data_IF_638929985475
#
_entry.id   IF_638929985475
#
_cell.length_a   1.000
_cell.length_b   1.000
_cell.length_c   1.000
_cell.angle_alpha   90.00
_cell.angle_beta   90.00
_cell.angle_gamma   90.00
#
_symmetry.space_group_name_H-M   'P 1'
#
loop_
_entity.id
_entity.type
_entity.pdbx_description
1 polymer ?
#
# COMPACT_ATOMS: atom_id res chain seq x y z
N UNK A 1 0.63 -14.74 -14.95
CA UNK A 1 1.76 -13.63 -13.94
C UNK A 1 0.35 -12.56 -14.02
N UNK A 2 -0.13 -12.63 -13.06
CA UNK A 2 -0.93 -11.02 -12.57
C UNK A 2 -0.15 -10.44 -12.07
N UNK A 3 0.03 -8.67 -12.80
CA UNK A 3 1.30 -8.37 -11.67
C UNK A 3 0.41 -7.48 -10.83
N UNK A 4 1.24 -7.70 -9.56
CA UNK A 4 0.59 -6.98 -8.61
C UNK A 4 0.24 -5.61 -8.47
N UNK A 5 -0.77 -4.74 -8.19
CA UNK A 5 -0.98 -3.20 -8.43
C UNK A 5 -1.53 -2.69 -9.50
N UNK A 6 -1.83 -3.46 -10.55
CA UNK A 6 -2.07 -3.11 -11.69
C UNK A 6 -4.17 -2.92 -11.97
N UNK A 7 -4.04 -2.29 -12.42
CA UNK A 7 -5.67 -1.06 -12.77
C UNK A 7 -5.73 -1.97 -14.23
N UNK A 8 -7.54 -2.91 -14.11
CA UNK A 8 -8.40 -3.10 -15.01
C UNK A 8 -9.56 -2.69 -14.66
N UNK A 9 -10.04 -2.78 -16.11
CA UNK A 9 -11.69 -2.59 -16.68
C UNK A 9 -12.04 -3.55 -17.02
N UNK A 10 -13.31 -3.83 -16.27
CA UNK A 10 -14.14 -4.97 -17.10
C UNK A 10 -15.20 -4.38 -17.54
N UNK A 11 -15.83 -4.74 -18.44
CA UNK A 11 -16.89 -4.60 -19.37
C UNK A 11 -17.70 -6.06 -19.85
N UNK A 12 -18.09 -6.92 -18.83
CA UNK A 12 -19.00 -8.05 -18.91
C UNK A 12 -17.87 -9.22 -19.37
N UNK A 13 -17.93 -9.05 -20.91
CA UNK A 13 -16.88 -10.16 -21.43
C UNK A 13 -15.30 -9.62 -21.70
N UNK A 14 -15.27 -8.31 -21.86
CA UNK A 14 -13.73 -8.01 -21.85
C UNK A 14 -13.44 -7.58 -20.35
N UNK A 15 -11.77 -8.00 -20.78
CA UNK A 15 -10.92 -7.54 -19.03
C UNK A 15 -9.76 -7.15 -20.15
N UNK A 16 -9.60 -5.18 -20.11
CA UNK A 16 -8.40 -4.62 -20.52
C UNK A 16 -7.97 -4.03 -19.48
N UNK A 17 -6.19 -4.49 -19.57
CA UNK A 17 -5.37 -3.16 -18.49
C UNK A 17 -6.11 -1.41 -18.89
N UNK A 18 -5.90 -0.96 -17.77
CA UNK A 18 -6.40 0.42 -17.58
C UNK A 18 -5.17 1.13 -16.59
N UNK A 19 -4.96 2.53 -16.87
CA UNK A 19 -3.98 3.41 -16.05
C UNK A 19 -5.15 3.44 -15.08
N UNK A 20 -4.72 4.09 -13.67
CA UNK A 20 -5.40 4.28 -12.51
C UNK A 20 -6.08 5.90 -12.72
N UNK A 21 -5.08 6.50 -13.53
CA UNK A 21 -5.73 7.67 -13.87
C UNK A 21 -6.75 8.26 -14.39
N UNK A 22 -7.45 7.10 -15.41
CA UNK A 22 -8.06 6.88 -16.18
C UNK A 22 -9.43 6.00 -15.17
N UNK A 23 -8.85 5.32 -14.32
CA UNK A 23 -10.10 4.89 -13.40
C UNK A 23 -11.15 6.28 -12.63
N UNK A 24 -10.72 7.21 -12.40
CA UNK A 24 -11.05 8.45 -11.98
C UNK A 24 -12.10 8.89 -12.74
N UNK A 25 -12.99 8.27 -13.07
CA UNK A 25 -14.44 8.79 -14.15
C UNK A 25 -15.80 9.48 -13.47
N UNK A 26 -16.11 10.56 -13.74
CA UNK A 26 -17.35 10.80 -13.29
C UNK A 26 -18.84 10.20 -13.20
N UNK A 27 -18.25 8.77 -14.04
CA UNK A 27 -19.56 8.06 -13.91
C UNK A 27 -19.81 6.74 -12.77
N UNK A 28 -18.58 6.68 -11.83
CA UNK A 28 -18.11 5.87 -10.59
C UNK A 28 -19.11 6.58 -9.58
N UNK A 29 -20.42 5.70 -9.65
CA UNK A 29 -21.20 5.01 -8.74
C UNK A 29 -21.07 4.53 -6.91
N UNK A 30 -19.78 3.77 -7.21
CA UNK A 30 -19.50 3.05 -6.23
C UNK A 30 -18.15 3.16 -6.16
N UNK A 31 -17.74 2.84 -4.68
CA UNK A 31 -16.13 2.81 -4.05
C UNK A 31 -15.71 1.89 -3.28
N UNK A 32 -15.07 1.09 -3.62
CA UNK A 32 -14.62 -0.03 -2.46
C UNK A 32 -13.01 0.89 -2.36
N UNK A 33 -12.54 0.82 -0.95
CA UNK A 33 -11.38 0.81 -0.11
C UNK A 33 -11.26 -0.42 0.89
N UNK A 34 -10.43 -0.56 0.61
CA UNK A 34 -9.71 -1.91 1.64
C UNK A 34 -8.53 -0.73 2.89
N UNK A 35 -8.66 -0.43 4.33
CA UNK A 35 -8.14 -0.21 5.14
C UNK A 35 -6.73 -0.82 5.50
N UNK A 36 -5.63 0.31 5.14
CA UNK A 36 -4.09 0.01 5.46
C UNK A 36 -4.12 -0.06 7.06
N UNK A 37 -4.15 -0.86 7.37
CA UNK A 37 -3.52 -1.29 8.75
C UNK A 37 -2.21 -0.16 9.07
N UNK A 38 -2.02 -0.09 10.18
CA UNK A 38 -0.77 1.14 9.82
C UNK A 38 0.43 0.38 10.15
N UNK A 39 0.44 -0.81 10.83
CA UNK A 39 1.47 -1.65 10.55
C UNK A 39 2.34 -2.22 9.19
N UNK A 40 1.74 -1.93 8.25
CA UNK A 40 2.61 -2.37 7.16
C UNK A 40 3.15 -1.27 6.23
N UNK A 41 3.19 -0.33 6.66
CA UNK A 41 3.27 0.96 6.46
C UNK A 41 4.22 1.53 6.86
N UNK A 42 4.69 1.21 8.58
CA UNK A 42 5.80 1.59 9.90
C UNK A 42 6.62 0.82 9.44
N UNK A 43 6.96 -0.16 8.52
CA UNK A 43 7.93 -1.11 7.99
C UNK A 43 9.24 -0.64 7.35
N UNK A 44 9.19 0.84 6.74
CA UNK A 44 9.84 1.19 5.46
C UNK A 44 10.60 2.29 6.60
N UNK A 45 11.20 2.67 8.06
CA UNK A 45 11.62 3.60 8.60
C UNK A 45 11.92 2.73 10.07
N UNK A 46 12.65 1.66 10.35
CA UNK A 46 13.02 1.62 11.43
C UNK A 46 14.92 1.75 11.59
N UNK A 47 15.03 3.20 11.45
CA UNK A 47 15.93 3.61 11.91
C UNK A 47 16.82 2.84 13.46
N UNK A 48 17.50 1.84 12.95
CA UNK A 48 18.26 1.14 14.46
C UNK A 48 18.80 2.24 15.42
N UNK A 49 17.63 2.63 16.28
CA UNK A 49 18.45 3.59 17.75
C UNK A 49 19.32 2.61 18.06
N UNK A 50 20.79 3.46 17.83
CA UNK A 50 21.89 3.29 19.00
C UNK A 50 21.67 3.01 19.90
N UNK A 51 21.36 1.41 20.72
CA UNK A 51 21.31 1.45 22.65
C UNK A 51 23.07 1.15 22.91
N UNK A 52 23.52 2.23 23.14
CA UNK A 52 24.80 2.22 23.56
C UNK A 52 25.20 2.73 24.69
N UNK A 53 24.80 2.80 25.94
CA UNK A 53 24.37 4.01 27.50
C UNK A 53 23.73 3.13 28.37
N UNK A 54 23.53 2.38 28.56
CA UNK A 54 22.99 1.56 29.53
C UNK A 54 24.08 -0.22 30.36
N UNK A 55 25.37 0.03 29.87
CA UNK A 55 26.35 -0.50 30.93
C UNK A 55 27.42 0.34 32.13
N UNK A 56 27.02 1.16 31.83
CA UNK A 56 28.05 2.33 33.01
C UNK A 56 27.40 2.25 34.45
N UNK A 57 26.30 1.61 34.83
CA UNK A 57 26.12 1.98 36.70
C UNK A 57 25.76 0.35 37.36
N UNK A 58 26.69 -0.75 36.67
CA UNK A 58 27.02 -1.89 37.73
C UNK A 58 28.35 -1.76 38.04
N UNK A 59 28.79 -1.62 39.95
CA UNK A 59 29.32 -1.15 40.48
C UNK A 59 30.89 -1.79 40.24
#
# INVERSE_FOLDING_TARGET
LIEEDSWYHFDDSHVSTVNEEETRTSAAYLLFYRRVDGNSCAMADVVPVDTHMVDSLEA
#
